data_IF_796402937903
#
_entry.id   IF_796402937903
#
_cell.length_a   1.000
_cell.length_b   1.000
_cell.length_c   1.000
_cell.angle_alpha   90.00
_cell.angle_beta   90.00
_cell.angle_gamma   90.00
#
_symmetry.space_group_name_H-M   'P 1'
#
loop_
_entity.id
_entity.type
_entity.pdbx_description
1 polymer ?
#
# COMPACT_ATOMS: atom_id res chain seq x y z
N UNK A 1 5.95 11.09 2.33
CA UNK A 1 7.06 10.17 2.05
C UNK A 1 6.77 9.67 0.87
N UNK A 2 7.75 9.08 -0.41
CA UNK A 2 6.85 8.15 -1.50
C UNK A 2 7.62 6.77 -1.41
N UNK A 3 6.88 5.69 -1.31
CA UNK A 3 7.35 4.11 -0.83
C UNK A 3 6.90 3.57 -2.51
N UNK A 4 7.63 2.53 -2.70
CA UNK A 4 7.71 2.08 -4.02
C UNK A 4 8.07 0.41 -3.97
N UNK A 5 6.87 0.03 -4.09
CA UNK A 5 6.77 -1.93 -3.76
C UNK A 5 7.33 -2.12 -2.93
N UNK A 6 7.33 -1.63 -1.57
CA UNK A 6 7.18 -2.08 -0.22
C UNK A 6 6.11 -2.40 0.67
N UNK A 7 6.23 -3.46 1.09
CA UNK A 7 4.89 -3.79 1.71
C UNK A 7 4.04 -3.07 2.94
N UNK A 8 2.84 -2.61 2.79
CA UNK A 8 1.96 -1.50 3.46
C UNK A 8 1.43 -2.73 4.41
N UNK A 9 0.57 -2.47 5.85
CA UNK A 9 -0.33 -3.02 6.82
C UNK A 9 -2.00 -2.25 6.40
N UNK A 10 -2.68 -3.35 5.74
CA UNK A 10 -3.82 -3.06 5.20
C UNK A 10 -5.28 -4.28 6.71
N UNK A 11 -5.57 -3.39 7.52
CA UNK A 11 -6.39 -4.38 8.97
C UNK A 11 -5.34 -5.13 9.60
N UNK A 12 -6.15 -6.20 10.21
CA UNK A 12 -5.03 -6.94 11.14
C UNK A 12 -3.98 -7.81 10.66
N UNK A 13 -4.81 -8.86 8.86
CA UNK A 13 -3.96 -9.94 8.44
C UNK A 13 -3.22 -9.23 7.20
N UNK A 14 -3.50 -8.23 6.46
CA UNK A 14 -3.10 -8.07 4.94
C UNK A 14 -2.14 -6.62 5.05
N UNK A 15 -0.93 -7.33 4.21
CA UNK A 15 -0.12 -7.06 4.64
C UNK A 15 0.53 -6.30 2.63
N UNK A 16 -0.28 -5.78 1.72
CA UNK A 16 -0.42 -5.83 0.61
C UNK A 16 0.91 -4.91 0.19
N UNK A 17 1.97 -5.21 -1.13
CA UNK A 17 2.51 -4.30 -1.89
C UNK A 17 2.28 -3.83 -3.07
N UNK A 18 2.09 -2.72 -2.75
CA UNK A 18 1.68 -1.24 -3.94
C UNK A 18 2.90 -1.28 -4.78
N UNK A 19 2.42 -0.65 -5.90
CA UNK A 19 3.59 -0.06 -6.90
C UNK A 19 4.00 1.27 -5.88
N UNK A 20 2.82 1.86 -5.62
CA UNK A 20 3.52 3.32 -5.25
C UNK A 20 2.53 3.30 -4.07
N UNK A 21 3.10 4.20 -2.97
CA UNK A 21 2.12 4.52 -1.61
C UNK A 21 2.71 6.25 -1.13
N UNK A 22 2.12 7.20 -0.85
CA UNK A 22 2.27 7.84 -0.22
C UNK A 22 2.13 7.94 0.81
N UNK A 23 2.99 8.10 2.10
CA UNK A 23 2.96 7.98 3.86
C UNK A 23 2.75 9.32 4.14
N UNK A 24 2.39 9.37 5.25
CA UNK A 24 3.02 10.80 6.08
C UNK A 24 4.10 10.59 6.43
N UNK A 25 4.67 11.24 7.26
CA UNK A 25 6.03 11.71 7.26
C UNK A 25 6.35 11.06 8.68
N UNK A 26 6.87 9.89 9.06
CA UNK A 26 7.79 9.35 10.50
C UNK A 26 9.02 9.37 10.81
N UNK A 27 9.25 9.97 11.52
CA UNK A 27 10.58 10.13 11.96
C UNK A 27 12.01 9.10 11.87
N UNK A 28 11.28 7.66 11.88
CA UNK A 28 12.03 6.47 11.66
C UNK A 28 12.00 6.21 10.54
N UNK A 29 11.18 6.91 9.47
CA UNK A 29 10.93 6.17 8.42
C UNK A 29 10.34 5.09 8.25
N UNK A 30 9.51 4.33 9.08
CA UNK A 30 9.08 3.54 8.61
C UNK A 30 10.20 2.06 9.04
N UNK A 31 11.24 2.48 9.49
CA UNK A 31 11.84 1.28 9.47
C UNK A 31 11.90 0.09 10.82
N UNK A 32 11.27 0.90 12.05
CA UNK A 32 10.36 -0.75 13.16
C UNK A 32 9.72 -1.09 12.73
N UNK A 33 8.62 -0.26 11.95
CA UNK A 33 7.40 -1.00 11.75
C UNK A 33 7.08 -0.47 10.55
N UNK A 34 6.14 -1.51 9.67
CA UNK A 34 5.30 -1.32 8.31
C UNK A 34 4.53 -0.10 8.79
N UNK A 35 4.34 0.91 7.78
CA UNK A 35 3.05 1.55 7.81
C UNK A 35 1.74 1.27 7.66
N UNK A 36 0.76 1.58 8.75
CA UNK A 36 -0.49 1.56 9.05
C UNK A 36 -1.69 2.09 8.08
N UNK A 37 -2.94 1.81 8.46
CA UNK A 37 -4.11 2.79 7.54
C UNK A 37 -3.65 3.95 7.77
N UNK A 38 -3.59 4.30 9.07
CA UNK A 38 -3.33 5.53 9.67
C UNK A 38 -2.28 6.37 8.60
N UNK A 39 -1.27 5.92 8.22
CA UNK A 39 0.11 6.68 8.06
C UNK A 39 -0.33 6.42 6.32
N UNK A 40 -0.86 5.79 5.63
CA UNK A 40 -1.46 5.95 4.21
C UNK A 40 -1.98 6.99 3.61
N UNK A 41 -1.36 7.94 3.24
CA UNK A 41 -2.17 8.94 1.97
C UNK A 41 -3.09 8.24 1.25
N UNK A 42 -2.27 8.06 0.50
CA UNK A 42 -2.15 7.48 -1.10
C UNK A 42 -1.65 6.26 -1.43
N UNK A 43 -2.66 4.95 -2.33
CA UNK A 43 -2.17 3.77 -2.40
C UNK A 43 -2.17 4.04 -4.14
N UNK A 44 -1.30 3.77 -4.86
CA UNK A 44 -1.29 3.28 -6.48
C UNK A 44 -0.89 2.19 -7.11
N UNK A 45 -1.85 1.55 -7.89
CA UNK A 45 -1.37 0.31 -8.12
C UNK A 45 -1.87 0.70 -10.20
N UNK A 46 -0.42 -0.50 -10.58
CA UNK A 46 -0.28 -0.26 -12.23
C UNK A 46 -0.68 -1.34 -12.88
N UNK A 47 -1.76 -1.44 -13.59
CA UNK A 47 -2.13 -2.71 -14.32
C UNK A 47 -2.35 -2.57 -15.74
N UNK A 48 -1.44 -3.34 -16.92
CA UNK A 48 -1.62 -3.24 -18.02
C UNK A 48 -2.87 -4.18 -18.18
N UNK A 49 -3.56 -3.64 -18.82
CA UNK A 49 -5.51 -4.29 -19.31
C UNK A 49 -6.12 -4.50 -18.26
N UNK A 50 -7.39 -3.36 -18.31
CA UNK A 50 -9.03 -3.65 -17.82
C UNK A 50 -8.69 -3.97 -15.89
N UNK A 51 -9.31 -2.86 -15.87
CA UNK A 51 -9.71 -1.87 -14.07
C UNK A 51 -10.23 -2.94 -13.81
N UNK A 52 -11.24 -3.29 -14.67
CA UNK A 52 -12.26 -4.56 -13.97
C UNK A 52 -11.91 -5.59 -13.62
N UNK A 53 -10.69 -6.13 -13.86
CA UNK A 53 -10.26 -7.87 -13.45
C UNK A 53 -9.19 -7.61 -12.25
N UNK A 54 -8.33 -6.19 -12.65
CA UNK A 54 -7.30 -5.76 -10.74
C UNK A 54 -8.22 -5.31 -9.77
N UNK A 55 -9.60 -5.25 -9.92
CA UNK A 55 -10.59 -4.63 -8.75
C UNK A 55 -10.94 -6.35 -8.00
N UNK A 56 -11.26 -7.04 -8.97
CA UNK A 56 -11.78 -8.01 -8.34
C UNK A 56 -11.02 -9.45 -7.76
N UNK A 57 -9.15 -9.61 -8.10
CA UNK A 57 -8.46 -10.20 -8.07
C UNK A 57 -7.62 -9.77 -6.64
N UNK A 58 -7.50 -8.08 -6.98
CA UNK A 58 -6.23 -7.72 -5.93
C UNK A 58 -6.97 -6.63 -4.14
N UNK A 59 -8.38 -7.07 -4.22
CA UNK A 59 -8.97 -6.96 -3.16
C UNK A 59 -8.91 -7.80 -2.12
N UNK A 60 -8.54 -7.94 -1.10
CA UNK A 60 -8.99 -9.09 -0.20
C UNK A 60 -9.96 -8.36 0.17
N UNK A 61 -11.46 -8.94 0.55
CA UNK A 61 -12.69 -9.02 1.60
C UNK A 61 -12.17 -9.18 3.18
#
# INVERSE_FOLDING_TARGET
MVRVQRPIRVGERSEPVPDLAVLRRRADFYRQSLPGPEDILLVIEVSDTSLAYDQQVKNPR
#
